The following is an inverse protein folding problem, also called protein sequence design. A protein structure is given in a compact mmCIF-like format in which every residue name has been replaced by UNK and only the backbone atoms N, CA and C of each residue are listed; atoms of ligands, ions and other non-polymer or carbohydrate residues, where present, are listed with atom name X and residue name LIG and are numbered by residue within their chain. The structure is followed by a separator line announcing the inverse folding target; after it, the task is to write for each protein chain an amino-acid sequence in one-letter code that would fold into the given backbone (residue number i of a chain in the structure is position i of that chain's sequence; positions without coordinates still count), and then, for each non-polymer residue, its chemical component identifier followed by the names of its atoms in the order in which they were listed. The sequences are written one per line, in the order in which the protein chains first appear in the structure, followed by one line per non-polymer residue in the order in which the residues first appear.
data_IF_484493510827
#
_entry.id   IF_484493510827
#
_cell.length_a   1.000
_cell.length_b   1.000
_cell.length_c   1.000
_cell.angle_alpha   90.00
_cell.angle_beta   90.00
_cell.angle_gamma   90.00
#
_symmetry.space_group_name_H-M   'P 1'
#
loop_
_entity.id
_entity.type
_entity.pdbx_description
1 polymer ?
#
# COMPACT_ATOMS: atom_id res chain seq x y z
N UNK A 1 -20.12 -9.24 -57.78
CA UNK A 1 -21.18 -10.37 -57.36
C UNK A 1 -20.50 -10.50 -55.85
N UNK A 2 -21.33 -10.43 -54.79
CA UNK A 2 -21.72 -11.22 -53.91
C UNK A 2 -22.10 -10.49 -52.37
N UNK A 3 -23.03 -9.87 -52.32
CA UNK A 3 -23.33 -8.56 -50.97
C UNK A 3 -23.82 -10.19 -49.73
N UNK A 4 -22.91 -9.65 -48.76
CA UNK A 4 -23.58 -10.62 -47.26
C UNK A 4 -24.37 -9.23 -46.37
N UNK A 5 -24.90 -9.86 -45.31
CA UNK A 5 -26.57 -8.63 -45.12
C UNK A 5 -26.05 -8.20 -43.72
N UNK A 6 -26.62 -7.00 -43.42
CA UNK A 6 -27.01 -6.20 -42.94
C UNK A 6 -27.84 -6.18 -40.96
N UNK A 7 -27.21 -6.82 -40.49
CA UNK A 7 -27.92 -6.70 -39.13
C UNK A 7 -28.45 -5.57 -38.88
N UNK A 8 -29.52 -5.78 -38.70
CA UNK A 8 -30.53 -4.56 -37.42
C UNK A 8 -30.16 -4.60 -36.39
N UNK A 9 -30.31 -3.18 -35.34
CA UNK A 9 -30.04 -3.33 -34.28
C UNK A 9 -31.66 -2.69 -33.42
N UNK A 10 -31.92 -3.98 -32.74
CA UNK A 10 -33.12 -3.48 -31.83
C UNK A 10 -32.60 -3.07 -30.46
N UNK A 11 -33.66 -1.46 -30.45
CA UNK A 11 -33.48 -0.62 -29.21
C UNK A 11 -33.54 -1.43 -27.86
N UNK A 12 -33.19 -0.60 -27.02
CA UNK A 12 -33.46 -1.16 -25.05
C UNK A 12 -34.27 0.70 -25.02
N UNK A 13 -35.16 -0.28 -24.57
CA UNK A 13 -36.10 1.15 -24.10
C UNK A 13 -36.01 1.23 -22.14
N UNK A 14 -35.91 2.59 -21.85
CA UNK A 14 -35.63 3.27 -20.67
C UNK A 14 -37.34 2.92 -19.77
N UNK A 15 -36.73 2.85 -18.87
CA UNK A 15 -38.58 2.70 -18.10
C UNK A 15 -37.92 4.01 -17.25
N UNK A 16 -39.75 4.76 -16.85
CA UNK A 16 -39.76 6.01 -16.48
C UNK A 16 -40.16 5.37 -14.94
N UNK A 17 -40.60 6.19 -14.00
CA UNK A 17 -40.91 6.21 -12.55
C UNK A 17 -42.60 6.92 -12.30
N UNK A 18 -42.68 5.60 -11.38
CA UNK A 18 -43.77 5.84 -10.42
C UNK A 18 -43.56 4.71 -9.32
N UNK A 19 -43.97 5.49 -8.12
CA UNK A 19 -44.77 5.92 -7.01
C UNK A 19 -45.84 4.75 -6.60
N UNK A 20 -45.73 4.29 -5.13
CA UNK A 20 -47.01 4.41 -4.20
C UNK A 20 -46.87 3.30 -3.58
N UNK A 21 -46.45 3.15 -1.82
CA UNK A 21 -47.36 2.89 -1.05
C UNK A 21 -47.80 1.42 -0.95
N UNK A 22 -47.81 0.44 -0.41
CA UNK A 22 -48.86 0.11 1.05
C UNK A 22 -47.77 -0.92 2.15
N UNK A 23 -48.50 -0.88 3.12
CA UNK A 23 -48.09 -1.85 4.31
C UNK A 23 -48.52 -3.69 3.99
N UNK A 24 -47.89 -4.77 4.24
CA UNK A 24 -48.38 -5.62 5.05
C UNK A 24 -46.95 -6.67 5.07
N UNK A 25 -47.06 -6.89 6.22
CA UNK A 25 -47.40 -8.13 7.03
C UNK A 25 -46.20 -8.87 7.12
N UNK A 26 -45.90 -10.02 8.59
CA UNK A 26 -44.55 -10.61 8.99
C UNK A 26 -45.02 -11.88 8.10
N UNK A 27 -44.04 -12.79 6.98
CA UNK A 27 -43.85 -13.99 7.15
C UNK A 27 -42.73 -14.58 7.25
N UNK A 28 -42.19 -15.55 8.01
CA UNK A 28 -41.07 -15.85 8.33
C UNK A 28 -40.49 -16.45 6.56
N UNK A 29 -38.90 -16.30 6.41
CA UNK A 29 -38.80 -17.48 5.57
C UNK A 29 -37.81 -18.47 5.73
N UNK A 30 -38.12 -19.29 5.36
CA UNK A 30 -37.41 -20.99 5.40
C UNK A 30 -35.76 -20.92 4.93
N UNK A 31 -34.77 -21.31 5.49
CA UNK A 31 -33.52 -22.14 5.17
C UNK A 31 -33.22 -22.21 3.72
N UNK A 32 -32.49 -22.11 3.10
CA UNK A 32 -32.23 -22.68 2.04
C UNK A 32 -30.49 -23.78 2.52
N UNK A 33 -30.38 -24.84 2.62
CA UNK A 33 -29.02 -25.54 2.60
C UNK A 33 -28.30 -25.44 1.24
N UNK A 34 -26.99 -25.45 1.19
CA UNK A 34 -26.60 -25.73 0.26
C UNK A 34 -24.95 -24.71 -0.12
N UNK A 35 -23.65 -24.77 0.61
CA UNK A 35 -22.64 -24.39 0.30
C UNK A 35 -22.11 -23.81 -0.88
N UNK A 36 -21.54 -22.89 -0.24
CA UNK A 36 -20.06 -21.67 -1.01
C UNK A 36 -19.12 -21.11 0.25
N UNK A 37 -18.20 -21.81 0.34
CA UNK A 37 -17.27 -21.74 1.02
C UNK A 37 -16.57 -19.92 0.76
N UNK A 38 -17.34 -19.37 1.92
CA UNK A 38 -16.70 -18.10 2.05
C UNK A 38 -14.93 -18.08 2.72
N UNK A 39 -14.39 -17.16 2.31
CA UNK A 39 -12.95 -16.98 3.30
C UNK A 39 -13.07 -16.68 4.01
N UNK A 40 -12.43 -17.39 4.89
CA UNK A 40 -12.36 -17.46 6.60
C UNK A 40 -12.01 -15.84 7.29
N UNK A 41 -11.41 -15.37 6.86
CA UNK A 41 -10.73 -13.97 6.82
C UNK A 41 -12.10 -13.08 7.48
N UNK A 42 -13.35 -13.40 7.55
CA UNK A 42 -14.62 -11.88 7.71
C UNK A 42 -14.98 -12.41 9.11
N UNK A 43 -15.01 -14.20 9.99
CA UNK A 43 -15.62 -14.32 11.13
C UNK A 43 -15.39 -13.39 12.29
N UNK A 44 -13.89 -13.02 12.15
CA UNK A 44 -12.97 -12.53 13.49
C UNK A 44 -13.50 -11.58 14.10
N UNK A 45 -14.34 -10.79 13.62
CA UNK A 45 -14.91 -9.61 13.94
C UNK A 45 -16.19 -9.46 14.33
N UNK A 46 -17.00 -10.24 14.63
CA UNK A 46 -18.58 -10.02 14.93
C UNK A 46 -19.05 -10.66 16.08
N UNK A 47 -17.44 -11.16 16.72
CA UNK A 47 -18.06 -11.76 18.20
C UNK A 47 -18.24 -11.14 19.50
N UNK A 48 -17.66 -9.56 19.48
CA UNK A 48 -18.28 -9.22 20.77
C UNK A 48 -19.22 -7.70 20.57
N UNK A 49 -19.95 -8.57 21.09
CA UNK A 49 -20.90 -7.80 21.66
C UNK A 49 -22.11 -8.09 22.43
N UNK A 50 -22.26 -8.75 23.33
CA UNK A 50 -23.45 -9.08 24.08
C UNK A 50 -23.22 -9.09 25.68
N UNK A 51 -23.71 -8.14 25.80
CA UNK A 51 -23.27 -7.02 27.19
C UNK A 51 -23.79 -8.44 28.38
N UNK A 52 -23.87 -9.57 28.51
CA UNK A 52 -23.77 -9.81 29.89
C UNK A 52 -22.50 -9.19 30.65
N UNK A 53 -22.85 -8.54 31.86
CA UNK A 53 -22.02 -8.28 32.60
C UNK A 53 -21.96 -9.39 33.93
N UNK A 54 -20.89 -10.48 33.51
CA UNK A 54 -20.65 -11.33 34.31
C UNK A 54 -19.75 -10.73 35.56
N UNK A 55 -20.05 -10.71 36.96
CA UNK A 55 -19.32 -10.46 37.83
C UNK A 55 -18.32 -10.88 38.65
N UNK A 56 -16.48 -11.32 37.37
CA UNK A 56 -15.72 -11.42 38.35
C UNK A 56 -15.34 -10.80 39.22
N UNK A 57 -15.37 -11.59 40.17
CA UNK A 57 -14.69 -11.16 41.94
C UNK A 57 -13.20 -12.17 41.84
N UNK A 58 -13.00 -10.82 42.46
CA UNK A 58 -11.32 -11.96 42.69
C UNK A 58 -11.66 -12.19 44.52
N UNK A 59 -11.11 -13.39 44.34
CA UNK A 59 -10.98 -14.12 45.74
C UNK A 59 -9.41 -14.73 46.21
N UNK A 60 -9.38 -14.61 47.25
CA UNK A 60 -7.67 -14.59 47.96
C UNK A 60 -8.09 -15.56 49.37
N UNK A 61 -6.89 -16.56 49.21
CA UNK A 61 -6.46 -17.78 50.71
C UNK A 61 -5.22 -17.64 50.83
N UNK A 62 -5.11 -17.16 52.07
CA UNK A 62 -3.85 -18.12 52.55
C UNK A 62 -3.46 -19.35 52.42
N UNK A 63 -2.45 -20.12 52.06
CA UNK A 63 -1.90 -21.14 51.92
C UNK A 63 -0.29 -21.17 52.57
N UNK A 64 0.17 -22.47 52.34
CA UNK A 64 1.88 -22.26 53.46
C UNK A 64 2.37 -23.33 52.09
N UNK A 65 3.77 -23.04 51.51
CA UNK A 65 4.25 -24.16 51.23
C UNK A 65 5.06 -24.64 51.91
N UNK A 66 5.34 -25.90 51.43
CA UNK A 66 6.16 -27.74 52.19
C UNK A 66 6.80 -27.22 53.03
N UNK A 67 7.51 -25.98 52.49
CA UNK A 67 8.65 -24.85 53.91
C UNK A 67 7.98 -24.32 55.05
N UNK A 68 6.68 -24.36 54.67
CA UNK A 68 6.02 -23.82 56.24
C UNK A 68 5.50 -21.86 55.50
N UNK A 69 6.54 -21.88 53.88
CA UNK A 69 6.38 -20.16 53.64
C UNK A 69 4.91 -19.91 53.66
N UNK A 70 4.41 -18.65 54.49
CA UNK A 70 2.91 -18.22 53.77
C UNK A 70 3.07 -17.39 52.60
N UNK A 71 2.04 -17.95 51.58
CA UNK A 71 1.61 -17.39 50.42
C UNK A 71 0.02 -17.18 50.58
N UNK A 72 0.17 -15.75 49.83
CA UNK A 72 -1.93 -15.74 49.41
C UNK A 72 -2.00 -16.06 47.86
N UNK A 73 -2.73 -17.41 47.61
CA UNK A 73 -3.69 -18.10 45.96
C UNK A 73 -4.78 -16.34 46.00
N UNK A 74 -4.82 -15.87 44.81
CA UNK A 74 -6.15 -14.70 44.23
C UNK A 74 -6.09 -15.80 43.33
N UNK A 75 -7.68 -15.99 43.20
CA UNK A 75 -8.22 -16.56 42.46
C UNK A 75 -9.18 -15.42 41.62
N UNK A 76 -9.53 -15.86 40.76
CA UNK A 76 -10.47 -14.52 39.63
C UNK A 76 -10.98 -16.03 38.94
N UNK A 77 -12.32 -16.09 39.27
CA UNK A 77 -13.71 -16.35 38.28
C UNK A 77 -13.76 -15.54 36.92
N UNK A 78 -14.16 -16.65 36.00
CA UNK A 78 -14.55 -16.14 34.25
C UNK A 78 -15.75 -16.20 33.96
N UNK A 79 -16.36 -16.84 35.22
CA UNK A 79 -17.89 -17.19 34.61
C UNK A 79 -18.24 -18.61 34.58
N UNK A 80 -19.70 -18.96 34.12
CA UNK A 80 -19.71 -20.06 34.02
C UNK A 80 -19.16 -20.87 32.90
N UNK A 81 -18.60 -21.90 32.51
CA UNK A 81 -18.01 -22.58 32.13
C UNK A 81 -15.95 -22.69 31.25
N UNK A 82 -15.66 -21.61 32.04
CA UNK A 82 -14.20 -20.98 32.26
C UNK A 82 -13.84 -21.49 33.57
N UNK A 83 -12.42 -22.18 33.32
CA UNK A 83 -11.69 -22.30 34.58
C UNK A 83 -10.92 -21.06 35.06
N UNK A 84 -10.77 -20.67 36.41
CA UNK A 84 -10.82 -19.48 37.74
C UNK A 84 -9.20 -19.27 36.93
N UNK A 85 -8.65 -18.27 36.74
CA UNK A 85 -7.35 -17.82 36.76
C UNK A 85 -7.02 -17.77 37.94
N UNK A 86 -5.74 -18.33 38.46
CA UNK A 86 -4.74 -18.18 39.80
C UNK A 86 -3.17 -17.79 39.03
N UNK A 87 -2.67 -16.58 40.52
CA UNK A 87 -2.08 -15.95 40.66
C UNK A 87 -1.55 -16.46 42.09
N UNK A 88 -0.12 -16.83 42.23
CA UNK A 88 0.40 -16.40 43.69
C UNK A 88 1.22 -15.16 43.98
N UNK A 89 1.03 -14.81 45.03
CA UNK A 89 1.23 -13.60 45.59
C UNK A 89 2.32 -13.86 46.90
N UNK A 90 3.57 -13.72 46.84
CA UNK A 90 4.27 -14.19 48.27
C UNK A 90 4.29 -12.51 49.31
N UNK A 91 4.00 -12.53 50.38
CA UNK A 91 4.40 -11.23 51.60
C UNK A 91 5.77 -10.94 51.68
N UNK A 92 6.49 -9.54 51.65
CA UNK A 92 7.90 -9.81 52.17
C UNK A 92 7.88 -10.17 53.85
N UNK A 93 8.77 -10.66 54.09
CA UNK A 93 9.03 -10.75 55.34
C UNK A 93 9.16 -9.59 56.51
N UNK A 94 8.87 -9.90 57.75
CA UNK A 94 8.68 -8.65 58.11
C UNK A 94 7.45 -7.72 58.59
N UNK A 95 6.55 -7.93 57.15
CA UNK A 95 5.26 -7.16 57.26
C UNK A 95 4.33 -7.70 58.31
N UNK A 96 3.66 -6.49 58.37
CA UNK A 96 2.43 -6.30 59.30
C UNK A 96 1.02 -6.65 58.74
N UNK A 97 0.50 -7.76 59.46
CA UNK A 97 -0.72 -8.33 58.57
C UNK A 97 -1.78 -7.03 58.16
N UNK A 98 -1.75 -6.06 58.54
CA UNK A 98 -2.27 -5.04 57.97
C UNK A 98 -1.92 -4.69 57.04
N UNK A 99 -0.27 -4.15 56.67
CA UNK A 99 -0.14 -4.38 55.54
C UNK A 99 -0.16 -5.18 54.08
N UNK A 100 0.25 -6.31 54.83
CA UNK A 100 0.20 -7.93 53.73
C UNK A 100 -1.51 -7.74 53.10
N UNK A 101 -2.57 -7.40 54.19
CA UNK A 101 -4.25 -6.81 53.76
C UNK A 101 -4.08 -6.10 52.58
N UNK A 102 -3.20 -5.13 52.84
CA UNK A 102 -3.69 -3.86 51.77
C UNK A 102 -3.41 -4.01 50.61
N UNK A 103 -1.85 -4.61 50.73
CA UNK A 103 -1.09 -4.71 49.39
C UNK A 103 -1.88 -6.09 49.13
N UNK A 104 -2.14 -6.96 49.44
CA UNK A 104 -3.12 -8.13 48.84
C UNK A 104 -4.12 -7.72 47.85
N UNK A 105 -4.99 -6.54 48.40
CA UNK A 105 -5.81 -6.27 47.63
C UNK A 105 -5.90 -5.58 47.20
N UNK A 106 -4.77 -4.40 46.53
CA UNK A 106 -4.18 -3.84 45.55
C UNK A 106 -4.03 -5.23 44.48
N UNK A 107 -2.97 -6.09 44.72
CA UNK A 107 -2.22 -6.92 43.60
C UNK A 107 -3.97 -7.88 43.47
N UNK A 108 -4.69 -8.41 43.94
CA UNK A 108 -5.70 -8.77 43.83
C UNK A 108 -6.53 -8.00 42.48
N UNK A 109 -6.90 -6.70 42.61
CA UNK A 109 -7.26 -5.52 41.73
C UNK A 109 -7.05 -5.38 40.92
N UNK A 110 -5.30 -5.70 40.62
CA UNK A 110 -4.47 -5.53 39.19
C UNK A 110 -4.72 -6.95 38.78
N UNK A 111 -4.51 -7.82 39.51
CA UNK A 111 -4.64 -9.43 38.82
C UNK A 111 -6.38 -9.59 37.99
N UNK A 112 -7.29 -8.98 38.70
CA UNK A 112 -8.19 -9.21 38.21
C UNK A 112 -8.56 -8.05 36.92
N UNK A 113 -8.10 -6.97 36.81
CA UNK A 113 -8.33 -6.24 35.85
C UNK A 113 -7.71 -6.83 34.82
N UNK A 114 -6.26 -7.52 34.71
CA UNK A 114 -5.31 -7.93 33.88
C UNK A 114 -6.67 -9.25 33.26
N UNK A 115 -6.69 -10.26 34.01
CA UNK A 115 -8.23 -11.48 33.47
C UNK A 115 -8.96 -10.68 32.79
N UNK A 116 -9.68 -9.33 33.10
CA UNK A 116 -10.30 -8.91 32.66
C UNK A 116 -9.86 -8.46 30.73
N UNK A 117 -8.88 -7.99 31.11
CA UNK A 117 -8.25 -7.47 29.81
C UNK A 117 -7.89 -8.42 28.72
N UNK A 118 -8.18 -9.40 29.40
CA UNK A 118 -7.65 -11.13 28.29
C UNK A 118 -5.89 -11.03 28.50
N UNK A 119 -5.26 -10.30 29.18
CA UNK A 119 -3.68 -10.02 29.36
C UNK A 119 -2.89 -11.64 30.01
N UNK A 120 -4.33 -12.36 30.60
CA UNK A 120 -3.70 -13.61 31.06
C UNK A 120 -4.42 -14.88 30.81
N UNK A 121 -4.08 -16.05 30.27
CA UNK A 121 -4.77 -16.88 29.92
C UNK A 121 -5.13 -18.13 30.95
N UNK A 122 -5.20 -18.95 30.37
CA UNK A 122 -5.26 -20.47 30.62
C UNK A 122 -4.32 -20.98 30.56
N UNK A 123 -3.75 -22.07 31.26
CA UNK A 123 -2.46 -23.16 30.73
C UNK A 123 -3.03 -24.48 29.71
N UNK A 124 -4.04 -24.01 29.40
CA UNK A 124 -5.46 -24.62 28.21
C UNK A 124 -5.63 -24.06 27.03
N UNK A 125 -6.08 -22.48 27.18
CA UNK A 125 -5.98 -21.43 26.45
C UNK A 125 -4.19 -20.86 25.84
N UNK A 126 -3.42 -21.36 26.48
CA UNK A 126 -2.30 -20.58 25.73
C UNK A 126 -1.73 -22.19 25.23
N UNK A 127 -2.09 -23.32 25.59
CA UNK A 127 -1.75 -24.59 24.66
C UNK A 127 -2.60 -24.43 23.64
N UNK A 128 -3.79 -23.86 23.06
CA UNK A 128 -4.53 -23.85 22.28
C UNK A 128 -4.36 -22.80 21.72
N UNK A 129 -3.98 -21.97 21.85
CA UNK A 129 -3.26 -20.57 21.41
C UNK A 129 -2.19 -20.98 20.56
N UNK A 130 -1.22 -21.62 21.01
CA UNK A 130 0.25 -22.07 20.81
C UNK A 130 -0.31 -22.86 19.29
N UNK A 131 -1.11 -23.87 19.46
CA UNK A 131 -1.56 -24.92 18.92
C UNK A 131 -1.80 -24.53 17.38
N UNK A 132 -2.79 -23.22 17.76
CA UNK A 132 -3.70 -22.32 16.53
C UNK A 132 -2.50 -21.75 15.71
N UNK A 133 -1.53 -20.83 16.42
CA UNK A 133 -0.51 -20.62 15.87
C UNK A 133 0.58 -21.48 14.71
N UNK A 134 0.98 -22.56 16.04
CA UNK A 134 1.57 -23.90 15.24
C UNK A 134 0.97 -24.59 13.64
N UNK A 135 -0.38 -24.64 14.12
CA UNK A 135 -1.36 -24.76 12.73
C UNK A 135 -1.20 -24.33 11.58
N UNK A 136 -1.60 -22.91 11.91
CA UNK A 136 -1.31 -21.64 11.23
C UNK A 136 0.03 -21.31 10.18
N UNK A 137 1.07 -21.68 10.86
CA UNK A 137 2.63 -21.31 10.79
C UNK A 137 2.70 -22.56 10.09
N UNK A 138 2.16 -23.72 9.74
CA UNK A 138 2.52 -25.38 9.65
C UNK A 138 1.38 -25.02 7.82
N UNK A 139 0.63 -24.29 7.93
CA UNK A 139 -0.54 -24.15 6.51
C UNK A 139 0.66 -23.29 5.47
N UNK A 140 1.55 -22.25 5.99
CA UNK A 140 2.56 -21.36 5.44
C UNK A 140 3.74 -22.09 5.28
N UNK A 141 3.77 -22.65 4.30
CA UNK A 141 5.29 -23.43 4.11
C UNK A 141 6.63 -22.66 3.89
N UNK A 142 6.72 -21.63 2.91
CA UNK A 142 7.30 -21.23 2.42
C UNK A 142 7.83 -19.65 1.93
N UNK A 143 8.08 -19.51 1.73
CA UNK A 143 8.34 -17.54 1.30
C UNK A 143 6.74 -17.01 0.76
N UNK A 144 7.64 -17.63 -0.59
CA UNK A 144 6.18 -17.74 -1.49
C UNK A 144 4.97 -17.48 -0.96
N UNK A 145 4.72 -18.79 -0.42
CA UNK A 145 3.44 -18.76 0.15
C UNK A 145 3.00 -17.62 0.84
N UNK A 146 3.98 -16.88 1.83
CA UNK A 146 3.69 -16.29 2.52
C UNK A 146 3.75 -14.70 2.67
N UNK A 147 4.04 -14.27 1.21
CA UNK A 147 4.69 -13.54 0.44
C UNK A 147 2.96 -13.30 -0.67
N UNK A 148 2.51 -14.55 -0.92
CA UNK A 148 1.32 -14.29 -2.00
C UNK A 148 0.18 -14.21 -1.13
N UNK A 149 0.41 -15.02 0.25
CA UNK A 149 -1.34 -15.29 0.67
C UNK A 149 -1.27 -14.27 2.06
N UNK A 150 -0.14 -13.54 2.90
CA UNK A 150 -0.39 -12.42 3.41
C UNK A 150 0.45 -11.42 3.19
N UNK A 151 1.34 -11.01 2.88
CA UNK A 151 2.30 -9.94 3.00
C UNK A 151 1.61 -9.33 1.93
N UNK A 152 0.97 -9.88 0.33
CA UNK A 152 0.88 -8.87 -0.53
C UNK A 152 -1.06 -8.40 -0.25
N UNK A 153 -1.33 -9.40 0.09
CA UNK A 153 -2.93 -8.81 0.66
C UNK A 153 -2.90 -7.42 1.94
N UNK A 154 -1.39 -7.26 2.52
CA UNK A 154 -1.31 -6.36 3.84
C UNK A 154 -0.93 -5.35 2.91
N UNK A 155 0.44 -5.70 1.98
CA UNK A 155 0.73 -4.45 0.87
C UNK A 155 -0.40 -3.46 -0.04
N UNK A 156 -1.70 -4.61 0.11
CA UNK A 156 -2.66 -3.90 -1.14
C UNK A 156 -3.84 -2.84 0.37
N UNK A 157 -3.81 -3.23 0.95
CA UNK A 157 -4.26 -2.13 2.00
C UNK A 157 -3.85 -0.76 2.34
N UNK A 158 -2.31 -1.33 2.89
CA UNK A 158 -1.83 0.11 3.22
C UNK A 158 -1.37 0.74 1.83
N UNK A 159 -0.77 0.21 0.86
CA UNK A 159 -0.34 1.08 -0.30
C UNK A 159 -1.31 1.13 -1.60
N UNK A 160 -0.55 2.33 -2.23
CA UNK A 160 -1.21 3.05 -3.31
C UNK A 160 -0.95 1.43 -4.37
N UNK A 161 -1.45 1.43 -5.41
CA UNK A 161 -1.29 0.34 -6.75
C UNK A 161 0.17 0.28 -7.45
N UNK A 162 0.70 1.25 -7.93
CA UNK A 162 2.02 1.70 -7.96
C UNK A 162 3.49 0.93 -7.47
N UNK A 163 2.73 1.20 -5.66
CA UNK A 163 3.57 0.34 -4.89
C UNK A 163 3.55 -1.23 -4.75
N UNK A 164 2.19 -1.28 -5.04
CA UNK A 164 2.04 -3.11 -4.86
C UNK A 164 2.36 -3.37 -6.27
N UNK A 165 1.71 -2.80 -7.18
CA UNK A 165 2.55 -3.47 -8.39
C UNK A 165 4.08 -3.62 -8.59
N UNK A 166 4.51 -2.33 -8.13
CA UNK A 166 6.52 -2.22 -7.48
C UNK A 166 6.92 -3.79 -6.76
N UNK A 167 6.17 -3.62 -6.15
CA UNK A 167 6.55 -5.00 -4.85
C UNK A 167 6.71 -6.40 -5.26
N UNK A 168 5.09 -6.31 -6.14
CA UNK A 168 4.84 -7.78 -6.98
C UNK A 168 6.54 -8.02 -7.93
N UNK A 169 6.36 -6.74 -8.54
CA UNK A 169 7.64 -7.32 -9.89
C UNK A 169 8.93 -7.56 -9.01
N UNK A 170 9.09 -7.39 -7.73
CA UNK A 170 10.54 -7.52 -7.07
C UNK A 170 10.31 -8.56 -6.86
N UNK A 171 9.03 -9.22 -5.95
CA UNK A 171 8.93 -10.73 -5.33
C UNK A 171 9.04 -11.44 -6.51
N UNK A 172 8.60 -10.97 -7.85
CA UNK A 172 8.31 -12.79 -8.84
C UNK A 172 9.89 -12.60 -9.46
N UNK A 173 10.64 -11.26 -9.24
CA UNK A 173 11.61 -11.32 -9.93
C UNK A 173 12.90 -11.32 -9.44
N UNK A 174 12.88 -11.32 -8.14
CA UNK A 174 14.66 -11.48 -7.85
C UNK A 174 14.02 -12.17 -6.52
N UNK A 175 13.31 -12.08 -5.41
CA UNK A 175 13.06 -12.74 -4.21
C UNK A 175 12.29 -14.69 -4.13
N UNK A 176 11.21 -14.55 -4.76
CA UNK A 176 10.68 -15.66 -5.17
C UNK A 176 11.63 -16.18 -6.02
N UNK A 177 12.48 -16.70 -7.20
CA UNK A 177 13.37 -17.21 -7.56
C UNK A 177 14.46 -17.92 -6.73
N UNK A 178 15.06 -16.74 -5.83
CA UNK A 178 15.82 -17.14 -4.89
C UNK A 178 15.56 -17.88 -3.33
N UNK A 179 14.44 -17.33 -2.72
CA UNK A 179 14.27 -17.47 -1.91
C UNK A 179 12.70 -18.37 -1.46
N UNK A 180 11.94 -18.80 -2.36
CA UNK A 180 10.54 -18.47 -2.65
C UNK A 180 10.24 -19.89 -2.28
N UNK A 181 10.99 -20.92 -2.70
CA UNK A 181 11.19 -22.27 -2.20
C UNK A 181 11.26 -22.94 -0.52
N UNK A 182 12.09 -21.69 0.29
CA UNK A 182 12.39 -21.86 1.57
C UNK A 182 11.34 -22.00 2.74
N UNK A 183 11.29 -22.86 3.41
CA UNK A 183 10.35 -22.48 4.70
C UNK A 183 10.99 -21.05 5.18
N UNK A 184 9.59 -20.42 5.72
CA UNK A 184 10.14 -19.06 6.31
C UNK A 184 10.96 -19.05 7.62
N UNK A 185 10.70 -19.52 8.60
CA UNK A 185 11.65 -20.17 9.72
C UNK A 185 12.90 -20.92 9.31
N UNK A 186 13.26 -21.16 8.35
CA UNK A 186 14.60 -22.22 7.73
C UNK A 186 15.74 -20.65 6.87
N UNK A 187 14.87 -19.60 6.71
CA UNK A 187 15.83 -18.74 5.57
C UNK A 187 16.28 -17.59 6.61
N UNK A 188 17.54 -17.82 6.22
CA UNK A 188 18.85 -17.42 7.02
C UNK A 188 19.27 -15.80 6.16
N UNK A 189 20.24 -15.02 7.21
CA UNK A 189 20.88 -13.73 6.66
C UNK A 189 21.81 -13.89 5.84
N UNK A 190 22.51 -15.14 5.74
CA UNK A 190 23.48 -15.76 5.04
C UNK A 190 22.91 -15.85 3.31
N UNK A 191 21.72 -16.70 3.47
CA UNK A 191 20.58 -16.84 1.83
C UNK A 191 20.69 -15.50 1.72
N UNK A 192 19.58 -14.65 2.56
CA UNK A 192 19.29 -13.36 2.21
C UNK A 192 21.15 -12.17 2.27
N UNK A 193 21.84 -12.15 2.38
CA UNK A 193 22.80 -11.69 1.62
C UNK A 193 23.61 -11.78 0.37
N UNK A 194 23.28 -13.68 -0.23
CA UNK A 194 23.77 -14.25 -1.16
C UNK A 194 22.75 -13.72 -2.01
N UNK A 195 21.79 -13.78 -2.23
CA UNK A 195 20.63 -12.78 -3.30
C UNK A 195 21.36 -11.56 -3.37
N UNK A 196 21.56 -10.43 -2.38
CA UNK A 196 21.83 -9.16 -2.69
C UNK A 196 23.10 -8.80 -3.28
N UNK A 197 24.17 -10.01 -2.82
CA UNK A 197 25.50 -9.84 -3.85
C UNK A 197 25.55 -10.69 -4.96
N UNK A 198 24.63 -11.26 -5.50
CA UNK A 198 24.39 -11.96 -6.79
C UNK A 198 23.52 -10.84 -7.41
N UNK A 199 22.52 -9.77 -6.64
CA UNK A 199 22.07 -8.61 -7.49
C UNK A 199 23.50 -7.56 -8.11
N UNK A 200 24.46 -7.78 -6.88
CA UNK A 200 25.56 -6.79 -7.24
C UNK A 200 26.54 -7.36 -8.37
N UNK A 201 26.66 -8.56 -8.09
CA UNK A 201 27.68 -9.29 -9.31
C UNK A 201 26.78 -9.19 -11.12
N UNK A 202 25.01 -8.97 -10.74
CA UNK A 202 24.52 -8.65 -11.64
C UNK A 202 24.90 -7.50 -12.40
N UNK A 203 25.26 -6.74 -11.78
CA UNK A 203 25.67 -5.01 -11.65
C UNK A 203 24.10 -4.36 -11.98
N UNK A 204 23.37 -4.71 -11.19
CA UNK A 204 21.93 -3.46 -10.80
C UNK A 204 22.59 -2.66 -10.00
N UNK A 205 21.40 -1.76 -10.29
CA UNK A 205 21.58 -0.20 -9.31
C UNK A 205 21.65 -0.74 -8.28
N UNK A 206 22.42 0.01 -7.49
CA UNK A 206 22.28 -0.05 -5.72
C UNK A 206 20.77 0.38 -5.63
N UNK A 207 19.85 1.53 -6.18
CA UNK A 207 18.49 1.64 -6.12
C UNK A 207 17.81 0.10 -5.95
N UNK A 208 17.96 -0.34 -7.38
CA UNK A 208 16.88 -1.80 -7.16
C UNK A 208 17.55 -2.63 -5.96
N UNK A 209 18.63 -2.83 -5.89
CA UNK A 209 19.26 -3.53 -4.55
C UNK A 209 18.64 -3.27 -3.32
N UNK A 210 18.15 -1.62 -2.69
CA UNK A 210 17.46 -0.83 -1.74
C UNK A 210 16.56 -1.59 -1.73
N UNK A 211 15.76 -1.65 -3.16
CA UNK A 211 14.26 -1.69 -3.39
C UNK A 211 14.22 -3.65 -2.56
N UNK A 212 14.71 -4.47 -3.00
CA UNK A 212 14.71 -5.50 -2.98
C UNK A 212 14.78 -5.68 -1.18
N UNK A 213 15.62 -5.20 -1.08
CA UNK A 213 16.06 -5.22 0.95
C UNK A 213 15.42 -4.77 1.27
N UNK A 214 14.46 -3.69 1.21
CA UNK A 214 13.22 -2.84 1.88
C UNK A 214 11.93 -3.78 1.90
N UNK A 215 11.67 -4.58 0.61
CA UNK A 215 10.96 -5.41 0.74
C UNK A 215 10.65 -6.47 1.61
N UNK A 216 12.49 -7.49 1.24
CA UNK A 216 12.52 -8.12 2.58
C UNK A 216 12.28 -7.68 4.00
N UNK A 217 13.09 -6.78 4.27
CA UNK A 217 12.79 -5.98 5.57
C UNK A 217 11.19 -5.78 5.95
N UNK A 218 10.74 -4.74 5.13
CA UNK A 218 9.23 -5.45 5.62
C UNK A 218 8.79 -6.70 5.94
N UNK A 219 8.90 -7.73 4.59
CA UNK A 219 8.28 -8.95 4.92
C UNK A 219 8.57 -9.52 5.97
N UNK A 220 9.80 -9.70 6.54
CA UNK A 220 10.14 -10.57 7.89
C UNK A 220 10.25 -9.90 8.92
N UNK A 221 10.01 -8.27 8.68
CA UNK A 221 9.00 -7.50 10.03
C UNK A 221 8.29 -8.18 10.61
N UNK A 222 7.36 -8.06 9.34
CA UNK A 222 5.93 -8.68 9.35
C UNK A 222 5.46 -10.04 9.73
N UNK A 223 6.27 -10.55 8.85
CA UNK A 223 6.43 -12.37 10.06
C UNK A 223 6.86 -12.59 11.34
N UNK A 224 7.67 -11.45 11.86
CA UNK A 224 7.89 -11.68 13.32
C UNK A 224 7.10 -11.33 14.09
N UNK A 225 6.27 -10.14 13.56
CA UNK A 225 5.11 -9.17 14.17
C UNK A 225 4.10 -10.19 14.46
N UNK A 226 4.33 -11.01 13.72
CA UNK A 226 2.47 -11.94 13.26
C UNK A 226 2.77 -13.85 13.68
N UNK A 227 4.15 -14.00 14.60
CA UNK A 227 4.57 -15.09 15.56
C UNK A 227 5.09 -15.63 14.18
N UNK A 228 5.16 -15.58 12.83
CA UNK A 228 5.13 -16.95 11.81
C UNK A 228 6.78 -17.31 12.02
N UNK A 229 7.79 -16.37 12.54
CA UNK A 229 8.93 -17.03 12.82
C UNK A 229 9.58 -16.51 14.14
N UNK A 230 10.16 -16.89 15.05
CA UNK A 230 10.92 -16.59 16.13
C UNK A 230 12.08 -15.68 16.19
N UNK A 231 12.73 -15.38 14.87
CA UNK A 231 13.81 -14.59 14.85
C UNK A 231 13.40 -14.03 13.32
N UNK A 232 13.92 -12.09 13.17
CA UNK A 232 13.84 -11.96 11.90
C UNK A 232 15.64 -12.02 11.68
N UNK A 233 15.84 -12.66 10.08
CA UNK A 233 17.13 -13.48 9.68
C UNK A 233 17.27 -11.77 9.21
N UNK A 234 16.61 -10.53 8.39
CA UNK A 234 16.96 -9.56 8.61
C UNK A 234 17.90 -8.09 9.56
N UNK A 235 17.74 -8.49 10.72
CA UNK A 235 18.81 -7.68 11.76
C UNK A 235 20.17 -8.26 11.41
N UNK A 236 20.40 -9.34 11.27
CA UNK A 236 21.52 -9.49 10.85
C UNK A 236 22.33 -9.49 9.36
N UNK A 237 21.40 -8.66 8.44
CA UNK A 237 21.99 -8.43 7.31
C UNK A 237 22.53 -6.66 6.66
N UNK A 238 23.53 -6.85 6.63
CA UNK A 238 23.91 -5.36 6.03
C UNK A 238 23.35 -4.61 5.24
N UNK A 239 22.65 -3.29 5.50
CA UNK A 239 22.19 -2.79 4.86
C UNK A 239 23.01 -2.19 3.20
N UNK A 240 22.70 -2.98 1.90
CA UNK A 240 23.34 -2.56 1.08
C UNK A 240 24.11 -1.02 0.66
N UNK A 241 25.32 -0.99 0.06
CA UNK A 241 25.96 0.52 0.25
C UNK A 241 26.05 0.69 -1.52
N UNK A 242 26.90 2.15 -1.58
CA UNK A 242 26.53 2.05 -3.37
C UNK A 242 28.36 1.58 -3.44
N UNK A 243 28.42 1.14 -4.87
CA UNK A 243 29.51 1.10 -5.46
C UNK A 243 30.59 2.03 -5.02
N UNK A 244 31.50 1.95 -4.81
CA UNK A 244 32.40 2.50 -5.00
C UNK A 244 32.39 3.44 -6.87
N UNK A 245 32.48 4.94 -6.46
CA UNK A 245 31.82 5.54 -7.70
C UNK A 245 30.51 5.20 -8.37
N UNK A 246 30.22 4.51 -7.59
CA UNK A 246 28.37 4.74 -8.29
C UNK A 246 27.56 6.23 -7.33
N UNK A 247 27.25 7.25 -7.81
CA UNK A 247 26.89 7.99 -7.62
C UNK A 247 25.31 7.76 -6.21
N UNK A 248 25.00 7.49 -5.49
CA UNK A 248 23.71 7.49 -4.61
C UNK A 248 22.76 8.26 -5.20
N UNK A 249 23.00 9.34 -5.43
CA UNK A 249 22.29 10.33 -6.06
C UNK A 249 23.24 11.60 -7.48
N UNK A 250 23.11 11.24 -8.25
CA UNK A 250 23.59 11.97 -9.11
C UNK A 250 21.95 12.93 -8.90
N UNK A 251 22.11 14.20 -8.13
CA UNK A 251 21.51 14.93 -8.18
C UNK A 251 21.24 14.98 -9.54
N UNK A 252 19.88 14.93 -10.31
CA UNK A 252 19.48 15.42 -12.10
C UNK A 252 20.00 16.32 -12.03
N UNK A 253 21.53 16.73 -12.51
CA UNK A 253 21.55 18.34 -13.06
C UNK A 253 20.50 18.43 -13.98
N UNK A 254 19.97 19.76 -13.46
CA UNK A 254 19.71 20.75 -13.87
C UNK A 254 19.78 21.15 -14.77
N UNK A 255 19.34 21.38 -16.02
CA UNK A 255 19.71 21.77 -17.84
C UNK A 255 19.53 23.40 -17.58
N UNK A 256 20.44 24.08 -17.57
CA UNK A 256 20.85 25.27 -17.56
C UNK A 256 20.01 26.06 -18.52
N UNK A 257 19.72 27.41 -18.53
CA UNK A 257 19.09 28.24 -19.34
C UNK A 257 19.10 28.19 -20.88
N UNK A 258 20.68 28.11 -21.06
CA UNK A 258 20.91 28.25 -22.66
C UNK A 258 20.80 26.48 -23.23
N UNK A 259 20.69 25.69 -22.68
CA UNK A 259 19.78 24.02 -22.49
C UNK A 259 18.20 24.38 -22.74
N UNK A 260 17.93 25.06 -21.88
CA UNK A 260 16.49 24.83 -21.79
C UNK A 260 15.83 25.90 -23.27
N UNK A 261 17.01 26.60 -23.69
CA UNK A 261 16.12 28.08 -24.96
C UNK A 261 16.62 26.62 -25.93
N UNK A 262 17.59 25.63 -26.12
CA UNK A 262 17.62 24.80 -27.29
C UNK A 262 16.64 23.92 -27.03
N UNK A 263 16.31 23.33 -25.94
CA UNK A 263 14.83 22.88 -26.13
C UNK A 263 14.37 22.99 -26.45
N UNK A 264 13.49 24.67 -26.44
CA UNK A 264 12.56 25.11 -27.15
C UNK A 264 12.52 25.32 -28.61
N UNK A 265 13.94 26.03 -29.21
CA UNK A 265 14.24 26.26 -30.63
C UNK A 265 13.57 24.35 -30.71
N UNK A 266 14.05 23.55 -30.77
CA UNK A 266 13.94 22.51 -31.19
C UNK A 266 12.63 22.40 -30.89
N UNK A 267 11.28 22.52 -30.03
CA UNK A 267 9.72 22.05 -30.00
C UNK A 267 9.15 22.82 -30.71
N UNK A 268 9.42 23.94 -31.53
CA UNK A 268 9.05 24.60 -32.43
C UNK A 268 8.84 23.75 -34.01
N UNK A 269 9.72 22.36 -33.78
CA UNK A 269 9.52 21.78 -35.25
C UNK A 269 8.41 20.31 -35.18
N UNK A 270 8.11 20.57 -33.78
CA UNK A 270 7.36 19.48 -32.89
C UNK A 270 5.83 19.26 -33.51
N UNK A 271 4.88 17.94 -33.27
CA UNK A 271 3.59 18.28 -33.21
C UNK A 271 3.50 19.74 -31.98
N UNK A 272 1.86 20.35 -32.39
CA UNK A 272 1.60 20.87 -31.40
C UNK A 272 1.24 20.41 -30.13
N UNK A 273 0.67 19.07 -29.73
CA UNK A 273 0.44 18.24 -28.70
C UNK A 273 1.90 18.45 -28.18
N UNK A 274 3.05 18.14 -28.78
CA UNK A 274 3.82 17.73 -27.95
C UNK A 274 4.58 18.56 -27.73
N UNK A 275 4.66 20.05 -28.17
CA UNK A 275 5.16 21.18 -27.98
C UNK A 275 4.38 22.16 -27.10
N UNK A 276 3.23 21.56 -27.02
CA UNK A 276 2.34 22.16 -25.48
C UNK A 276 2.70 21.31 -24.21
N UNK A 277 2.61 20.19 -24.46
CA UNK A 277 3.02 19.10 -23.35
C UNK A 277 4.46 19.51 -22.74
N UNK A 278 5.73 19.37 -23.50
CA UNK A 278 7.26 19.34 -23.15
C UNK A 278 7.00 20.49 -22.41
N UNK A 279 6.57 21.48 -22.79
CA UNK A 279 6.71 23.64 -22.60
C UNK A 279 5.39 23.46 -21.22
N UNK A 280 4.71 23.14 -20.94
CA UNK A 280 4.35 22.53 -19.72
C UNK A 280 4.89 21.93 -18.64
N UNK A 281 5.44 20.98 -18.96
CA UNK A 281 6.48 20.24 -17.86
C UNK A 281 7.80 21.55 -17.87
N UNK A 282 8.38 21.78 -18.33
CA UNK A 282 9.21 22.88 -18.23
C UNK A 282 8.66 23.77 -17.30
N UNK A 283 7.47 24.76 -17.57
CA UNK A 283 7.59 26.05 -16.74
C UNK A 283 6.24 25.71 -15.55
N UNK A 284 5.79 24.55 -15.46
CA UNK A 284 5.24 24.40 -14.28
C UNK A 284 5.44 22.95 -13.22
N UNK A 285 7.30 22.52 -13.77
CA UNK A 285 6.94 21.28 -12.93
C UNK A 285 6.32 20.34 -12.59
N UNK A 286 4.93 20.24 -12.96
CA UNK A 286 4.25 19.21 -12.87
C UNK A 286 4.67 17.72 -13.01
N UNK A 287 4.13 16.50 -12.17
CA UNK A 287 4.84 15.64 -12.66
C UNK A 287 3.97 15.12 -13.91
N UNK A 288 4.72 13.68 -14.52
CA UNK A 288 4.22 13.62 -15.55
C UNK A 288 2.63 12.63 -15.83
N UNK A 289 2.16 11.87 -14.81
CA UNK A 289 0.93 11.51 -14.72
C UNK A 289 -0.02 12.29 -14.22
N UNK A 290 0.44 13.49 -13.74
CA UNK A 290 -0.54 14.80 -13.37
C UNK A 290 -1.00 15.43 -15.29
N UNK A 291 0.55 15.50 -15.52
CA UNK A 291 0.05 16.37 -17.24
C UNK A 291 -0.80 15.47 -17.80
N UNK A 292 -0.24 13.89 -17.83
CA UNK A 292 -1.02 12.97 -18.48
C UNK A 292 -2.70 12.91 -18.61
N UNK A 293 -2.88 13.07 -17.33
CA UNK A 293 -4.20 13.60 -16.42
C UNK A 293 -5.31 14.71 -16.49
N UNK A 294 -4.30 15.83 -16.74
CA UNK A 294 -5.13 17.18 -16.64
C UNK A 294 -6.05 17.11 -18.11
N UNK A 295 -7.13 17.53 -17.61
CA UNK A 295 -8.73 17.74 -18.37
C UNK A 295 -9.07 19.24 -18.64
N UNK A 296 -9.55 19.61 -19.82
CA UNK A 296 -9.68 20.43 -19.78
C UNK A 296 -10.74 22.20 -19.09
N UNK A 297 -11.60 21.38 -18.14
CA UNK A 297 -11.97 21.85 -17.10
C UNK A 297 -11.23 22.36 -16.06
N UNK A 298 -9.80 21.91 -15.84
CA UNK A 298 -9.02 22.06 -14.95
C UNK A 298 -8.05 23.29 -15.58
N UNK A 299 -8.20 23.60 -16.89
CA UNK A 299 -7.76 24.69 -17.29
C UNK A 299 -8.08 26.40 -17.33
N UNK A 300 -7.83 27.28 -16.72
CA UNK A 300 -8.83 28.47 -16.59
C UNK A 300 -7.84 29.33 -17.54
N UNK A 301 -8.49 29.70 -18.59
CA UNK A 301 -7.93 30.63 -20.20
C UNK A 301 -7.38 32.12 -19.29
N UNK A 302 -8.67 32.08 -18.34
CA UNK A 302 -8.70 33.69 -18.27
C UNK A 302 -7.51 33.81 -17.31
N UNK A 303 -7.20 33.36 -15.91
CA UNK A 303 -6.59 33.46 -15.16
C UNK A 303 -5.13 33.19 -15.61
N UNK A 304 -4.75 32.36 -16.90
CA UNK A 304 -3.57 32.09 -16.82
C UNK A 304 -3.04 30.67 -16.22
N UNK A 305 -3.66 30.14 -15.33
CA UNK A 305 -3.63 28.92 -14.00
C UNK A 305 -4.66 27.27 -14.69
N UNK A 306 -3.44 26.55 -13.89
CA UNK A 306 -4.29 25.09 -13.97
C UNK A 306 -4.42 24.39 -12.66
N UNK A 307 -5.40 23.38 -12.82
CA UNK A 307 -5.48 22.83 -11.52
C UNK A 307 -5.09 21.55 -11.46
N UNK A 308 -4.01 20.90 -10.56
CA UNK A 308 -3.93 19.43 -10.50
C UNK A 308 -4.42 19.00 -9.51
N UNK A 309 -5.90 17.72 -9.65
CA UNK A 309 -6.70 17.36 -9.05
C UNK A 309 -6.58 15.84 -9.22
N UNK A 310 -5.71 15.64 -10.49
CA UNK A 310 -5.68 13.91 -10.39
C UNK A 310 -4.13 13.67 -10.98
N UNK A 311 -3.81 12.04 -11.05
CA UNK A 311 -2.75 11.67 -12.04
C UNK A 311 -3.23 10.68 -12.11
N UNK A 312 -2.38 10.63 -13.75
CA UNK A 312 -2.40 9.65 -14.46
C UNK A 312 -1.57 8.47 -14.87
N UNK A 313 -1.88 7.30 -13.77
CA UNK A 313 -1.17 5.72 -13.00
C UNK A 313 -1.32 5.03 -14.76
N UNK A 314 -0.66 3.81 -14.55
CA UNK A 314 -0.18 2.57 -15.40
C UNK A 314 0.45 1.37 -14.05
N UNK A 315 -0.26 0.44 -14.49
CA UNK A 315 0.49 -0.64 -14.01
C UNK A 315 -0.44 -1.74 -15.09
N UNK A 316 0.77 -3.07 -15.01
CA UNK A 316 0.49 -3.74 -15.84
C UNK A 316 -1.21 -4.89 -15.96
N UNK A 317 -1.50 -4.82 -14.17
CA UNK A 317 -2.60 -5.43 -13.63
C UNK A 317 -3.85 -5.00 -13.74
N UNK A 318 -4.32 -3.71 -13.72
CA UNK A 318 -5.13 -2.40 -13.92
C UNK A 318 -5.21 -1.45 -15.26
N UNK A 319 -3.99 -1.59 -15.99
CA UNK A 319 -3.97 -0.77 -17.16
C UNK A 319 -4.03 0.57 -16.69
N UNK A 320 -4.41 1.61 -18.02
CA UNK A 320 -4.30 3.32 -17.43
C UNK A 320 -5.96 3.43 -15.75
N UNK A 321 -5.36 3.85 -15.08
CA UNK A 321 -6.36 4.64 -14.29
C UNK A 321 -5.46 5.19 -14.01
N UNK A 322 -7.07 6.32 -13.29
CA UNK A 322 -7.14 7.68 -12.43
C UNK A 322 -6.99 7.59 -10.98
N UNK A 323 -5.66 8.22 -10.81
CA UNK A 323 -5.53 8.02 -9.13
C UNK A 323 -4.94 9.95 -8.46
N UNK A 324 -5.22 9.86 -7.22
CA UNK A 324 -5.15 11.38 -6.60
C UNK A 324 -3.85 11.87 -7.07
N UNK A 325 -3.02 12.84 -6.66
CA UNK A 325 -2.02 13.46 -6.62
C UNK A 325 -0.82 12.80 -5.28
N UNK A 326 0.39 12.55 -5.27
CA UNK A 326 0.67 11.79 -4.13
C UNK A 326 0.62 12.54 -3.09
N UNK A 327 0.21 13.68 -2.63
CA UNK A 327 0.08 14.12 -1.47
C UNK A 327 -1.46 14.43 -1.18
N UNK A 328 -2.51 13.77 -1.96
CA UNK A 328 -3.79 13.64 -1.74
C UNK A 328 -4.16 15.11 -2.26
N UNK A 329 -3.93 16.08 -1.97
CA UNK A 329 -4.24 17.42 -2.08
C UNK A 329 -4.26 17.64 -3.51
N UNK A 330 -5.09 18.43 -3.86
CA UNK A 330 -5.50 19.98 -5.34
C UNK A 330 -4.88 21.02 -5.05
N UNK A 331 -3.85 21.24 -6.40
CA UNK A 331 -3.15 22.49 -6.32
C UNK A 331 -3.57 23.32 -7.42
N UNK A 332 -3.66 24.95 -7.27
CA UNK A 332 -3.30 25.55 -8.40
C UNK A 332 -1.90 25.91 -8.99
N UNK A 333 -1.46 26.45 -9.76
CA UNK A 333 -0.77 27.18 -10.87
C UNK A 333 -0.74 27.67 -11.39
N UNK A 334 0.28 28.87 -11.57
CA UNK A 334 -0.07 30.15 -12.39
C UNK A 334 0.83 28.99 -13.58
N UNK A 335 0.46 29.84 -14.90
CA UNK A 335 0.98 29.24 -16.14
C UNK A 335 1.40 30.53 -17.09
N UNK A 336 2.74 30.02 -17.67
CA UNK A 336 3.48 31.20 -18.69
C UNK A 336 2.20 31.31 -20.15
N UNK A 337 1.48 32.32 -20.25
CA UNK A 337 0.80 32.58 -20.78
C UNK A 337 0.72 32.11 -22.30
N UNK A 338 2.17 32.56 -22.85
CA UNK A 338 2.85 31.72 -23.65
C UNK A 338 1.85 29.88 -23.93
N UNK A 339 2.27 29.22 -22.85
CA UNK A 339 1.99 28.02 -23.18
C UNK A 339 0.27 27.77 -22.52
N UNK A 340 -0.31 28.43 -22.27
CA UNK A 340 -2.01 28.73 -21.99
C UNK A 340 -2.08 29.21 -23.55
N UNK A 341 -1.58 29.54 -24.08
CA UNK A 341 -2.13 30.05 -26.11
C UNK A 341 -1.83 28.61 -26.78
N UNK A 342 -0.31 28.08 -26.30
CA UNK A 342 -0.37 26.38 -26.98
C UNK A 342 -1.72 25.53 -26.51
N UNK A 343 -1.71 25.67 -25.33
CA UNK A 343 -3.45 24.51 -25.13
C UNK A 343 -4.65 25.31 -25.45
N UNK A 344 -4.61 26.73 -25.74
CA UNK A 344 -5.80 27.05 -26.57
C UNK A 344 -5.86 26.37 -28.03
N UNK A 345 -4.73 26.48 -28.51
CA UNK A 345 -4.54 26.08 -29.92
C UNK A 345 -4.81 24.59 -30.25
N UNK A 346 -4.04 23.84 -29.18
CA UNK A 346 -4.54 22.38 -29.17
C UNK A 346 -5.69 21.64 -29.23
N UNK A 347 -6.68 22.81 -28.61
CA UNK A 347 -7.64 22.65 -27.75
C UNK A 347 -8.65 22.76 -29.61
N UNK A 348 -8.22 23.94 -29.84
CA UNK A 348 -8.80 24.23 -31.26
C UNK A 348 -8.89 22.79 -31.72
N UNK A 349 -7.38 22.27 -32.40
CA UNK A 349 -7.15 20.95 -33.37
C UNK A 349 -7.72 20.13 -33.04
N UNK A 350 -7.52 19.76 -31.45
CA UNK A 350 -8.66 18.48 -30.96
C UNK A 350 -9.72 18.50 -31.23
N UNK A 351 -10.57 19.78 -30.89
CA UNK A 351 -12.14 20.02 -31.25
C UNK A 351 -12.73 19.35 -32.95
N UNK A 352 -11.59 19.20 -34.14
CA UNK A 352 -11.87 19.15 -35.33
C UNK A 352 -11.52 17.82 -35.62
N UNK A 353 -11.14 16.83 -34.52
CA UNK A 353 -11.12 15.66 -34.90
C UNK A 353 -11.68 14.64 -33.64
N UNK A 354 -11.93 15.04 -32.51
CA UNK A 354 -12.39 14.07 -30.97
C UNK A 354 -12.86 14.89 -30.28
N UNK A 355 -14.30 14.97 -29.15
CA UNK A 355 -14.29 15.60 -28.56
C UNK A 355 -13.87 14.42 -27.11
N UNK A 356 -12.92 15.01 -26.30
CA UNK A 356 -11.59 14.40 -25.19
C UNK A 356 -12.24 15.58 -24.22
N UNK A 357 -12.36 15.39 -22.93
CA UNK A 357 -11.93 15.97 -21.46
C UNK A 357 -11.01 16.23 -21.43
N UNK A 358 -9.78 15.24 -21.35
CA UNK A 358 -8.32 15.65 -21.63
C UNK A 358 -7.63 16.46 -22.71
N UNK A 359 -6.49 17.00 -21.60
CA UNK A 359 -5.77 18.07 -22.84
C UNK A 359 -4.59 16.94 -23.60
N UNK A 360 -4.41 16.26 -22.93
CA UNK A 360 -3.44 15.57 -23.99
C UNK A 360 -3.91 13.86 -23.92
N UNK A 361 -4.25 13.98 -24.94
CA UNK A 361 -5.16 12.50 -25.82
C UNK A 361 -3.87 11.45 -26.59
N UNK A 362 -4.19 10.01 -26.73
CA UNK A 362 -4.03 8.91 -27.40
C UNK A 362 -4.19 9.41 -28.87
N UNK A 363 -3.29 9.35 -29.94
CA UNK A 363 -3.14 9.79 -31.52
C UNK A 363 -4.63 8.99 -32.23
N UNK A 364 -5.45 9.76 -32.55
CA UNK A 364 -6.83 9.33 -33.12
C UNK A 364 -7.91 9.43 -32.05
N UNK A 365 -7.77 8.95 -30.71
CA UNK A 365 -9.06 8.75 -29.81
C UNK A 365 -8.95 9.47 -29.01
N UNK A 366 -10.10 9.27 -28.29
CA UNK A 366 -10.79 10.62 -27.15
C UNK A 366 -10.07 10.28 -25.66
N UNK A 367 -9.21 9.10 -25.49
CA UNK A 367 -8.68 8.27 -24.47
C UNK A 367 -7.76 9.26 -24.05
N UNK A 368 -6.91 9.13 -22.89
CA UNK A 368 -6.32 9.77 -21.95
C UNK A 368 -4.55 9.25 -22.38
N UNK A 369 -3.68 10.22 -22.79
CA UNK A 369 -2.16 9.86 -23.10
C UNK A 369 -1.64 8.89 -22.28
N UNK A 370 -1.48 7.97 -22.50
CA UNK A 370 -0.55 7.09 -22.21
C UNK A 370 0.37 7.24 -21.18
N UNK A 371 0.78 7.14 -19.62
CA UNK A 371 1.55 7.84 -18.93
C UNK A 371 3.23 7.43 -19.19
N UNK A 372 3.40 6.47 -19.92
CA UNK A 372 4.56 6.22 -20.03
C UNK A 372 5.01 7.02 -21.54
N UNK A 373 4.26 7.75 -22.05
CA UNK A 373 4.44 8.11 -23.74
C UNK A 373 5.06 9.41 -23.93
N UNK A 374 4.94 10.25 -22.39
CA UNK A 374 5.78 11.41 -22.40
C UNK A 374 7.29 10.96 -22.81
N UNK A 375 7.73 9.87 -21.89
CA UNK A 375 9.07 10.01 -21.50
C UNK A 375 9.63 8.99 -22.32
N UNK A 376 8.64 8.36 -23.47
CA UNK A 376 9.14 7.74 -24.91
C UNK A 376 8.93 8.76 -25.47
N UNK A 377 8.64 9.78 -26.22
CA UNK A 377 8.75 10.36 -26.81
C UNK A 377 10.05 11.61 -26.68
N UNK A 378 9.99 12.02 -25.14
CA UNK A 378 11.56 12.92 -25.26
C UNK A 378 12.52 11.92 -25.22
N UNK A 379 12.24 10.29 -25.03
CA UNK A 379 13.84 9.59 -25.05
C UNK A 379 14.35 9.89 -27.05
N UNK A 380 13.44 9.91 -27.96
CA UNK A 380 12.96 10.02 -29.23
C UNK A 380 13.79 10.84 -29.82
N UNK A 381 13.04 12.79 -29.11
CA UNK A 381 13.40 13.81 -29.18
C UNK A 381 14.64 14.37 -29.06
N UNK A 382 15.32 13.46 -27.34
CA UNK A 382 16.76 13.52 -27.07
C UNK A 382 17.46 13.26 -28.10
N UNK A 383 17.38 11.75 -29.10
CA UNK A 383 18.36 11.21 -29.54
C UNK A 383 17.99 12.11 -31.21
N UNK A 384 17.15 12.83 -31.57
CA UNK A 384 16.77 13.63 -32.45
C UNK A 384 18.21 14.77 -32.41
N UNK A 385 17.83 15.36 -31.58
CA UNK A 385 18.33 17.11 -31.44
C UNK A 385 19.70 16.97 -30.81
N UNK A 386 20.01 15.78 -30.25
CA UNK A 386 21.19 15.36 -29.07
C UNK A 386 21.10 16.16 -27.89
N UNK A 387 19.92 16.46 -27.30
CA UNK A 387 19.59 16.83 -25.73
C UNK A 387 20.26 15.00 -25.04
N UNK A 388 21.00 15.25 -24.30
CA UNK A 388 21.50 14.17 -23.36
C UNK A 388 20.30 14.27 -22.32
N UNK A 389 20.25 12.79 -21.72
CA UNK A 389 19.37 12.39 -20.26
C UNK A 389 18.05 12.73 -20.50
N UNK A 390 17.14 13.75 -21.48
CA UNK A 390 16.24 14.37 -21.62
C UNK A 390 15.01 13.39 -20.57
N UNK A 391 14.15 13.38 -20.10
CA UNK A 391 13.05 12.55 -19.30
C UNK A 391 12.29 13.98 -18.39
N UNK A 392 10.88 13.49 -17.76
CA UNK A 392 10.04 14.25 -17.17
C UNK A 392 10.62 14.83 -16.21
N UNK A 393 11.31 13.86 -15.02
CA UNK A 393 11.54 14.19 -13.73
C UNK A 393 12.91 15.05 -13.90
N UNK A 394 13.95 14.99 -15.01
CA UNK A 394 15.04 15.91 -15.08
C UNK A 394 14.41 17.76 -15.64
N UNK A 395 13.19 17.58 -16.39
CA UNK A 395 12.43 18.98 -17.01
C UNK A 395 11.84 19.18 -15.48
N UNK A 396 11.31 18.63 -15.01
CA UNK A 396 10.88 19.23 -13.17
C UNK A 396 11.73 19.69 -12.18
N UNK A 397 12.98 19.00 -12.65
CA UNK A 397 14.33 19.44 -11.63
C UNK A 397 14.36 21.43 -12.01
N UNK A 398 14.66 20.73 -13.87
CA UNK A 398 15.33 22.43 -14.13
C UNK A 398 14.05 23.48 -13.95
N UNK A 399 12.81 23.09 -13.56
CA UNK A 399 11.82 24.28 -13.15
C UNK A 399 12.35 24.59 -11.75
N UNK A 400 12.29 23.80 -10.70
CA UNK A 400 13.30 23.97 -9.82
C UNK A 400 14.11 24.66 -9.39
N UNK A 401 15.19 25.19 -10.23
CA UNK A 401 16.28 25.63 -10.65
C UNK A 401 16.24 26.48 -11.28
N UNK A 402 15.49 27.01 -12.39
CA UNK A 402 15.14 28.11 -12.87
C UNK A 402 14.51 29.11 -12.23
N UNK A 403 13.56 28.56 -11.46
CA UNK A 403 12.25 29.21 -10.55
C UNK A 403 12.64 29.63 -8.84
N UNK A 404 14.13 30.08 -8.94
CA UNK A 404 14.86 30.11 -8.13
C UNK A 404 15.65 31.69 -8.57
#
# INVERSE_FOLDING_TARGET
MHKAPVRQHQGIKKPSPCANTERADASKPKSPNQGTTMPIYYTIFRAVVSTEKEETMASTRKLNTKDGTPFYEIIVSRGRGKSALTSRWYPPPGWSQKAIDRELTRVAAEFERKVKAGEVLSREEERERKQQRDLEAAQIRTLKQYGTAVFMPSVAVRCAENTRSSYQGNLDKWIYPALGGYKMPDITAAQISALLLSMQAKEKSHGTILKVYTILQTLFKMAYMSDVIDRNPMDKVERPKPRKGESVAQEAEAYSAQEIRHIWDCLEQEPLKWRALVRLLIDTGIRRGECCGLQWQDVDFKANTITISRNLCYTSAEGVYLDTPKNGKSRMIDVDPNVIQLLWQLRQEQARHAISPYVFTQDASADPMHPQSPTRYLKKFSQKYGVAGLHPHKLRHSFASIAI
#
